data_IF_155159029726
#
_entry.id   IF_155159029726
#
_cell.length_a   1.000
_cell.length_b   1.000
_cell.length_c   1.000
_cell.angle_alpha   90.00
_cell.angle_beta   90.00
_cell.angle_gamma   90.00
#
_symmetry.space_group_name_H-M   'P 1'
#
loop_
_entity.id
_entity.type
_entity.pdbx_description
1 polymer ?
#
# COMPACT_ATOMS: atom_id res chain seq x y z
N UNK A 1 20.87 20.52 10.21
CA UNK A 1 19.46 20.84 9.90
C UNK A 1 18.64 20.45 9.23
N UNK A 2 18.37 19.25 10.14
CA UNK A 2 17.00 18.00 9.54
C UNK A 2 15.80 18.98 9.42
N UNK A 3 15.34 18.79 8.45
CA UNK A 3 13.78 19.48 7.85
C UNK A 3 12.41 18.94 8.42
N UNK A 4 12.16 19.48 9.87
CA UNK A 4 11.13 19.07 10.44
C UNK A 4 9.79 19.37 9.83
N UNK A 5 9.41 18.19 9.17
CA UNK A 5 8.01 18.44 8.26
C UNK A 5 6.83 17.10 8.26
N UNK A 6 7.32 16.14 8.78
CA UNK A 6 6.79 14.52 9.52
C UNK A 6 5.74 15.16 10.39
N UNK A 7 4.54 16.13 10.60
CA UNK A 7 3.88 16.56 11.60
C UNK A 7 2.65 15.54 11.47
N UNK A 8 2.90 14.25 12.35
CA UNK A 8 2.17 13.26 13.21
C UNK A 8 0.97 14.54 13.69
N UNK A 9 0.45 14.90 13.22
CA UNK A 9 -1.58 15.15 13.47
C UNK A 9 -2.35 14.44 12.77
N UNK A 10 -3.20 14.35 14.02
CA UNK A 10 -4.15 13.23 14.39
C UNK A 10 -4.58 12.41 13.58
N UNK A 11 -4.59 10.99 14.08
CA UNK A 11 -6.02 10.32 14.71
C UNK A 11 -7.00 10.21 13.53
N UNK A 12 -6.61 10.27 12.09
CA UNK A 12 -7.73 9.50 10.89
C UNK A 12 -7.11 8.73 10.06
N UNK A 13 -5.75 8.52 10.41
CA UNK A 13 -4.73 7.57 9.41
C UNK A 13 -4.35 6.06 9.80
N UNK A 14 -6.11 5.60 9.74
CA UNK A 14 -5.42 3.71 10.20
C UNK A 14 -4.89 3.48 8.64
N UNK A 15 -3.61 3.75 8.90
CA UNK A 15 -2.64 2.36 8.39
C UNK A 15 -1.99 3.17 7.09
N UNK A 16 -1.46 4.25 7.15
CA UNK A 16 -0.52 4.61 6.00
C UNK A 16 0.65 4.56 6.11
N UNK A 17 1.17 3.34 5.86
CA UNK A 17 3.03 3.50 5.88
C UNK A 17 3.75 4.02 5.39
N UNK A 18 4.18 5.21 5.66
CA UNK A 18 5.23 5.74 4.82
C UNK A 18 6.54 5.16 4.30
N UNK A 19 6.34 4.68 3.10
CA UNK A 19 7.14 4.05 2.37
C UNK A 19 8.37 5.17 1.56
N UNK A 20 9.60 4.79 2.16
CA UNK A 20 10.33 5.99 2.27
C UNK A 20 11.06 5.57 0.42
N UNK A 21 11.22 6.25 -0.52
CA UNK A 21 11.74 5.98 -2.07
C UNK A 21 10.89 5.76 -2.85
N UNK A 22 9.47 5.96 -2.70
CA UNK A 22 8.41 5.79 -3.35
C UNK A 22 7.95 7.06 -4.22
N UNK A 23 7.63 7.49 -5.33
CA UNK A 23 7.25 8.41 -5.64
C UNK A 23 5.19 8.65 -5.60
N UNK A 24 5.20 9.87 -5.50
CA UNK A 24 3.53 10.00 -5.24
C UNK A 24 2.47 9.23 -6.41
N UNK A 25 3.13 8.65 -7.46
CA UNK A 25 2.38 8.23 -8.35
C UNK A 25 2.30 6.56 -8.29
N UNK A 26 3.30 6.39 -7.30
CA UNK A 26 3.41 4.82 -6.93
C UNK A 26 2.61 4.93 -5.17
N UNK A 27 2.54 5.94 -4.84
CA UNK A 27 1.81 5.58 -3.64
C UNK A 27 0.36 5.12 -3.86
N UNK A 28 -0.05 6.11 -5.33
CA UNK A 28 -1.79 6.45 -5.47
C UNK A 28 -2.11 4.42 -6.02
N UNK A 29 -0.76 4.45 -6.61
CA UNK A 29 -1.27 2.64 -6.70
C UNK A 29 -1.70 1.46 -5.66
N UNK A 30 -0.18 1.41 -5.01
CA UNK A 30 -0.49 0.90 -3.77
C UNK A 30 -2.17 1.27 -2.97
N UNK A 31 -2.26 2.37 -3.06
CA UNK A 31 -3.65 3.20 -1.83
C UNK A 31 -5.21 2.69 -2.78
N UNK A 32 -5.11 2.43 -4.17
CA UNK A 32 -6.20 2.09 -5.15
C UNK A 32 -5.98 0.39 -5.27
N UNK A 33 -4.86 -0.31 -5.30
CA UNK A 33 -4.68 -1.68 -4.68
C UNK A 33 -5.20 -2.09 -3.32
N UNK A 34 -4.75 -1.30 -2.38
CA UNK A 34 -5.62 -1.62 -0.84
C UNK A 34 -7.30 -1.77 -1.07
N UNK A 35 -7.53 -0.43 -1.35
CA UNK A 35 -8.92 -0.43 -1.29
C UNK A 35 -9.43 -1.03 -2.58
N UNK A 36 -9.37 -1.87 -4.06
CA UNK A 36 -9.99 -2.83 -4.28
C UNK A 36 -9.87 -4.36 -3.61
N UNK A 37 -9.02 -4.24 -2.88
CA UNK A 37 -8.59 -5.68 -2.40
C UNK A 37 -8.91 -6.25 -0.94
N UNK A 38 -8.78 -5.01 -0.18
CA UNK A 38 -8.74 -5.16 1.55
C UNK A 38 -10.40 -6.20 1.54
N UNK A 39 -11.40 -6.25 1.05
CA UNK A 39 -12.44 -6.73 1.15
C UNK A 39 -12.35 -8.40 0.78
N UNK A 40 -11.40 -8.55 0.39
CA UNK A 40 -11.12 -9.88 -0.06
C UNK A 40 -9.66 -10.25 0.41
N UNK A 41 -8.96 -10.18 1.04
CA UNK A 41 -7.82 -10.72 1.39
C UNK A 41 -8.05 -10.88 2.70
N UNK A 42 -7.34 -12.62 2.77
CA UNK A 42 -7.69 -12.44 4.57
C UNK A 42 -7.36 -11.54 5.84
N UNK A 43 -7.65 -11.92 6.67
CA UNK A 43 -7.81 -10.76 8.01
C UNK A 43 -6.18 -11.15 8.27
N UNK A 44 -5.48 -12.28 8.69
CA UNK A 44 -4.25 -12.32 8.34
C UNK A 44 -3.52 -11.61 8.04
N UNK A 45 -3.10 -11.93 6.51
CA UNK A 45 -2.72 -11.24 5.48
C UNK A 45 -2.51 -9.64 6.07
N UNK A 46 -3.43 -9.07 6.25
CA UNK A 46 -3.88 -7.85 6.62
C UNK A 46 -2.23 -7.30 7.96
N UNK A 47 -1.84 -8.10 8.75
CA UNK A 47 -0.96 -8.00 9.51
C UNK A 47 0.65 -7.55 8.86
N UNK A 48 0.56 -7.87 7.75
CA UNK A 48 1.42 -7.53 7.03
C UNK A 48 1.61 -5.83 6.32
N UNK A 49 1.96 -5.11 6.98
CA UNK A 49 1.80 -3.31 6.69
C UNK A 49 2.47 -2.84 5.49
N UNK A 50 3.39 -4.30 5.07
CA UNK A 50 3.73 -3.68 3.06
C UNK A 50 3.21 -4.92 2.43
N UNK A 51 2.06 -5.77 2.72
CA UNK A 51 1.53 -6.46 1.88
C UNK A 51 1.50 -5.90 0.42
N UNK A 52 0.45 -5.00 0.34
CA UNK A 52 -0.16 -4.05 -1.07
C UNK A 52 1.21 -2.81 -1.44
N UNK A 53 2.45 -2.73 -0.94
CA UNK A 53 3.72 -2.43 -1.38
C UNK A 53 4.49 -3.85 -2.46
N UNK A 54 4.46 -4.69 -1.41
CA UNK A 54 4.98 -5.89 -2.24
C UNK A 54 4.17 -6.31 -3.58
N UNK A 55 3.10 -7.25 -3.61
CA UNK A 55 2.16 -6.55 -4.55
C UNK A 55 2.73 -5.89 -5.78
N UNK A 56 2.48 -4.56 -5.36
CA UNK A 56 2.75 -3.00 -6.31
C UNK A 56 4.22 -3.39 -7.05
N UNK A 57 4.69 -3.64 -6.01
CA UNK A 57 5.94 -3.79 -6.38
C UNK A 57 6.79 -4.90 -7.45
N UNK A 58 6.69 -5.75 -7.08
CA UNK A 58 6.32 -7.15 -7.56
C UNK A 58 6.25 -7.11 -9.24
N UNK A 59 5.23 -6.06 -9.59
CA UNK A 59 4.12 -5.79 -10.65
C UNK A 59 4.78 -4.43 -11.49
N UNK A 60 5.90 -4.15 -11.00
CA UNK A 60 6.62 -2.66 -11.49
C UNK A 60 5.58 -1.62 -11.10
N UNK A 61 4.75 -1.76 -10.22
CA UNK A 61 3.08 -0.39 -9.77
C UNK A 61 2.20 -0.41 -10.87
N UNK A 62 2.50 -1.14 -11.73
CA UNK A 62 1.09 -2.21 -12.27
C UNK A 62 0.08 -2.22 -11.76
N UNK A 63 -1.16 -1.42 -11.63
CA UNK A 63 -2.64 -2.03 -10.70
C UNK A 63 -2.98 -3.10 -11.30
N UNK A 64 -3.22 -3.30 -12.25
CA UNK A 64 -3.90 -4.34 -12.68
C UNK A 64 -3.38 -5.79 -12.47
N UNK A 65 -2.16 -6.08 -12.80
CA UNK A 65 -1.17 -6.71 -12.78
C UNK A 65 -1.46 -7.30 -11.38
N UNK A 66 -0.84 -6.25 -10.57
CA UNK A 66 -0.72 -6.25 -8.89
C UNK A 66 -2.31 -6.59 -8.34
N UNK A 67 -3.60 -6.64 -8.67
CA UNK A 67 -4.53 -6.75 -8.47
C UNK A 67 -4.85 -8.38 -8.74
N UNK A 68 -4.41 -8.63 -10.45
CA UNK A 68 -4.74 -9.81 -10.17
C UNK A 68 -3.71 -11.00 -10.02
N UNK A 69 -2.70 -10.48 -9.64
CA UNK A 69 -1.72 -11.24 -8.58
C UNK A 69 -2.30 -11.74 -7.37
N UNK A 70 -2.69 -10.37 -6.81
CA UNK A 70 -3.58 -11.17 -5.25
C UNK A 70 -4.99 -11.75 -5.52
N UNK A 71 -5.46 -11.67 -6.25
CA UNK A 71 -7.15 -12.52 -6.69
C UNK A 71 -6.66 -13.86 -7.06
N UNK A 72 -5.47 -14.23 -7.78
CA UNK A 72 -4.78 -15.65 -7.38
C UNK A 72 -4.21 -16.31 -6.56
N UNK A 73 -4.31 -15.72 -5.35
CA UNK A 73 -3.79 -15.95 -4.05
C UNK A 73 -4.80 -16.13 -3.05
N UNK A 74 -5.76 -15.36 -2.73
CA UNK A 74 -6.87 -16.07 -2.54
C UNK A 74 -8.09 -16.95 -3.28
#
# INVERSE_FOLDING_TARGET
>A
MRNSNYFRNNLFIINMTVIEGISPKQQKVIDELRRRTINIVLPEMLEDELLFYRFAKARDFNLLDAEAMIRKIL
#
